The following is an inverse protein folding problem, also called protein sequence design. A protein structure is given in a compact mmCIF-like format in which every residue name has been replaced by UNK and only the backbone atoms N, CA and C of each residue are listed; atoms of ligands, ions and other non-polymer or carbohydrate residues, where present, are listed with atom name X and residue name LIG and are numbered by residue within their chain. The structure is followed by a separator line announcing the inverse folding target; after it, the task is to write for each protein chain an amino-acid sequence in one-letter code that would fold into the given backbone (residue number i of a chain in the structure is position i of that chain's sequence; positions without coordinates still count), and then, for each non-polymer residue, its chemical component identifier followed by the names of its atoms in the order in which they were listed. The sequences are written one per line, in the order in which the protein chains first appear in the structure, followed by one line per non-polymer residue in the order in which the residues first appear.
data_IF_436357655009
#
_entry.id   IF_436357655009
#
_cell.length_a   1.000
_cell.length_b   1.000
_cell.length_c   1.000
_cell.angle_alpha   90.00
_cell.angle_beta   90.00
_cell.angle_gamma   90.00
#
_symmetry.space_group_name_H-M   'P 1'
#
loop_
_entity.id
_entity.type
_entity.pdbx_description
1 polymer ?
#
# COMPACT_ATOMS: atom_id res chain seq x y z
N UNK A 1 7.53 10.16 -11.70
CA UNK A 1 7.77 11.47 -11.05
C UNK A 1 7.33 11.68 -10.18
N UNK A 2 8.07 11.32 -8.46
CA UNK A 2 7.76 11.28 -7.15
C UNK A 2 9.27 11.38 -6.63
N UNK A 3 9.30 12.97 -6.97
CA UNK A 3 10.68 13.56 -6.34
C UNK A 3 10.19 14.08 -5.51
N UNK A 4 9.66 13.97 -4.51
CA UNK A 4 9.64 14.84 -3.43
C UNK A 4 10.44 14.27 -2.38
N UNK A 5 11.76 14.07 -1.91
CA UNK A 5 12.43 13.79 -1.20
C UNK A 5 11.78 13.68 0.20
N UNK A 6 10.81 13.12 0.86
CA UNK A 6 10.46 13.13 2.65
C UNK A 6 11.39 13.00 2.83
N UNK A 7 11.87 14.47 3.48
CA UNK A 7 12.99 14.70 4.40
C UNK A 7 11.85 14.52 5.67
N UNK A 8 12.44 13.68 6.65
CA UNK A 8 12.05 12.57 8.01
C UNK A 8 12.76 13.95 9.21
N UNK A 9 12.18 14.84 9.41
CA UNK A 9 12.72 15.65 10.36
C UNK A 9 12.23 15.17 11.46
N UNK A 10 13.45 15.29 12.26
CA UNK A 10 13.42 15.24 13.77
C UNK A 10 12.65 15.76 14.90
N UNK A 11 11.95 17.26 14.26
CA UNK A 11 11.66 18.47 15.15
C UNK A 11 10.25 18.04 14.99
N UNK A 12 9.63 17.83 13.64
CA UNK A 12 8.57 17.50 13.71
C UNK A 12 7.37 16.40 14.80
N UNK A 13 6.88 17.06 15.96
CA UNK A 13 6.10 16.09 16.67
C UNK A 13 5.16 15.69 16.06
N UNK A 14 4.55 14.30 15.78
CA UNK A 14 3.51 13.28 15.48
C UNK A 14 2.50 12.82 17.07
N UNK A 15 1.33 12.68 16.69
CA UNK A 15 0.30 12.34 18.03
C UNK A 15 0.85 13.33 18.90
N UNK A 16 -0.63 13.45 20.04
CA UNK A 16 -1.27 11.96 20.53
C UNK A 16 -2.68 12.74 19.46
N UNK A 17 -3.59 11.35 19.13
CA UNK A 17 -4.65 11.77 18.13
C UNK A 17 -4.36 10.60 16.85
N UNK A 18 -4.89 10.93 16.09
CA UNK A 18 -5.02 10.15 14.75
C UNK A 18 -3.72 10.57 13.45
N UNK A 19 -3.04 9.62 13.36
CA UNK A 19 -1.76 9.32 12.89
C UNK A 19 -1.75 8.55 11.85
N UNK A 20 -1.65 8.87 10.39
CA UNK A 20 -1.32 8.38 8.77
C UNK A 20 0.27 8.01 8.46
N UNK A 21 0.01 6.70 7.75
CA UNK A 21 1.33 6.38 7.54
C UNK A 21 1.48 6.37 5.95
N UNK A 22 2.38 6.51 5.29
CA UNK A 22 2.46 5.76 3.95
C UNK A 22 3.47 4.78 4.09
N UNK A 23 3.13 3.46 3.30
CA UNK A 23 3.65 2.24 3.30
C UNK A 23 3.92 1.48 2.27
N UNK A 24 4.86 0.76 1.67
CA UNK A 24 4.85 0.12 0.70
C UNK A 24 5.48 -1.48 1.49
N UNK A 25 4.48 -2.47 0.25
CA UNK A 25 4.69 -3.82 0.51
C UNK A 25 5.15 -4.98 -0.38
N UNK A 26 5.91 -5.40 -0.92
CA UNK A 26 5.99 -7.08 -1.26
C UNK A 26 4.78 -7.80 -0.91
N UNK A 27 3.61 -8.24 -1.30
CA UNK A 27 2.98 -8.82 -0.61
C UNK A 27 3.18 -10.73 -1.18
N UNK A 28 4.15 -11.03 -1.51
CA UNK A 28 4.31 -12.42 -2.47
C UNK A 28 4.28 -13.24 -0.83
N UNK A 29 4.44 -12.83 -0.11
CA UNK A 29 4.76 -13.81 1.15
C UNK A 29 3.48 -13.41 2.15
N UNK A 30 2.54 -12.48 2.01
CA UNK A 30 1.44 -12.53 2.59
C UNK A 30 -0.29 -12.85 1.72
N UNK A 31 -1.23 -13.78 3.16
CA UNK A 31 -2.47 -13.98 2.22
C UNK A 31 -3.13 -12.98 2.70
N UNK A 32 -2.69 -11.49 1.96
CA UNK A 32 -3.42 -10.24 1.89
C UNK A 32 -3.56 -9.29 3.13
N UNK A 33 -4.62 -8.21 3.19
CA UNK A 33 -3.94 -7.18 4.29
C UNK A 33 -4.51 -7.64 5.29
N UNK A 34 -6.03 -8.26 5.03
CA UNK A 34 -7.38 -8.34 6.53
C UNK A 34 -6.37 -9.45 7.00
N UNK A 35 -6.23 -9.46 8.36
CA UNK A 35 -5.83 -10.35 9.55
C UNK A 35 -7.12 -11.46 9.35
N UNK A 36 -6.84 -12.73 9.17
CA UNK A 36 -7.92 -13.74 9.71
C UNK A 36 -7.35 -14.15 10.84
N UNK A 37 -8.35 -14.36 11.65
CA UNK A 37 -8.41 -15.14 13.10
C UNK A 37 -7.39 -16.46 13.15
N UNK A 38 -6.53 -16.82 12.38
CA UNK A 38 -5.80 -17.81 11.88
C UNK A 38 -4.47 -17.05 11.74
N UNK A 39 -3.26 -18.02 12.21
CA UNK A 39 -1.59 -18.32 12.33
C UNK A 39 -1.43 -17.47 11.13
N UNK A 40 -2.03 -17.15 10.17
CA UNK A 40 -1.71 -16.86 8.39
C UNK A 40 -0.85 -15.42 8.70
N UNK A 41 0.30 -15.42 7.90
CA UNK A 41 0.84 -13.73 7.64
C UNK A 41 0.25 -12.78 6.87
N UNK A 42 -0.88 -11.95 7.39
CA UNK A 42 -1.01 -10.68 6.72
C UNK A 42 -0.43 -9.27 6.48
N UNK A 43 -0.52 -8.68 6.12
CA UNK A 43 0.29 -7.13 5.75
C UNK A 43 -0.26 -6.49 7.07
N UNK A 44 -1.42 -6.15 7.30
CA UNK A 44 -1.99 -5.85 8.18
C UNK A 44 -1.66 -6.29 9.36
N UNK A 45 -2.01 -7.52 9.98
CA UNK A 45 -1.51 -8.09 11.48
C UNK A 45 0.21 -7.58 11.89
N UNK A 46 0.80 -8.14 10.67
CA UNK A 46 2.41 -7.70 10.89
C UNK A 46 2.61 -6.29 11.35
N UNK A 47 2.01 -5.10 10.23
CA UNK A 47 2.26 -3.98 10.89
C UNK A 47 1.37 -3.34 12.03
N UNK A 48 0.41 -3.89 12.66
CA UNK A 48 0.04 -3.81 13.39
C UNK A 48 0.94 -3.97 14.53
N UNK A 49 1.47 -5.07 14.76
CA UNK A 49 2.36 -5.34 15.89
C UNK A 49 3.81 -4.52 15.66
N UNK A 50 3.78 -4.27 14.54
CA UNK A 50 5.08 -3.03 14.31
C UNK A 50 5.13 -1.75 14.63
N UNK A 51 3.73 -1.04 14.39
CA UNK A 51 3.10 -0.15 15.40
C UNK A 51 2.91 0.05 16.40
N UNK A 52 2.34 -1.23 17.01
CA UNK A 52 2.01 -1.03 18.57
C UNK A 52 3.11 -1.16 19.32
N UNK A 53 4.36 -1.57 19.03
CA UNK A 53 5.35 -1.47 19.52
C UNK A 53 6.17 -0.12 19.71
N UNK A 54 5.96 0.63 18.62
CA UNK A 54 6.56 2.18 19.21
C UNK A 54 5.51 2.60 19.71
N UNK A 55 3.97 2.42 19.41
CA UNK A 55 2.85 3.50 20.33
C UNK A 55 2.74 3.12 21.92
N UNK A 56 3.51 1.75 21.94
CA UNK A 56 3.25 1.35 23.57
C UNK A 56 1.49 0.88 23.91
N UNK A 57 1.12 0.52 22.84
CA UNK A 57 -0.25 0.51 23.01
C UNK A 57 -0.70 -0.23 21.92
N UNK A 58 -1.89 -1.33 22.00
CA UNK A 58 -2.78 -1.96 20.82
C UNK A 58 -3.24 -0.52 19.68
N UNK A 59 -2.61 -1.14 18.92
CA UNK A 59 -3.63 -0.20 17.44
C UNK A 59 -4.36 -1.03 16.50
N UNK A 60 -5.71 -0.18 16.16
CA UNK A 60 -6.46 -1.02 14.76
C UNK A 60 -5.77 0.12 13.63
N UNK A 61 -5.28 -0.84 12.70
CA UNK A 61 -4.98 -0.21 11.56
C UNK A 61 -6.28 -0.24 10.87
N UNK A 62 -6.52 1.31 10.14
CA UNK A 62 -8.16 1.34 8.86
C UNK A 62 -6.73 1.55 7.77
N UNK A 63 -7.31 0.70 6.64
CA UNK A 63 -6.55 1.18 5.22
C UNK A 63 -7.46 1.87 4.58
N UNK A 64 -6.59 2.40 3.44
CA UNK A 64 -7.41 2.98 2.36
C UNK A 64 -8.17 2.33 1.12
N UNK A 65 -6.97 1.45 1.24
CA UNK A 65 -8.16 -0.22 0.81
C UNK A 65 -7.39 -1.27 0.56
N UNK A 66 -8.07 -2.57 1.03
CA UNK A 66 -7.53 -3.89 1.42
C UNK A 66 -7.08 -4.36 -0.02
N UNK A 67 -6.14 -5.50 0.20
CA UNK A 67 -5.36 -6.14 -1.37
C UNK A 67 -5.93 -7.37 -0.88
N UNK A 68 -5.88 -8.51 -1.80
CA UNK A 68 -5.75 -9.90 -1.59
C UNK A 68 -4.43 -10.48 -1.85
N UNK A 69 -4.45 -11.63 -1.38
CA UNK A 69 -2.81 -12.45 -1.35
C UNK A 69 -2.47 -12.07 -2.25
N UNK A 70 -0.86 -11.92 -2.23
CA UNK A 70 -0.16 -12.13 -3.33
C UNK A 70 0.13 -10.31 -3.92
N UNK A 71 -0.64 -9.49 -3.43
CA UNK A 71 -0.97 -8.27 -4.17
C UNK A 71 0.37 -7.02 -3.63
N UNK A 72 0.92 -6.78 -4.23
CA UNK A 72 1.70 -5.59 -3.59
C UNK A 72 1.25 -3.93 -3.75
N UNK A 73 1.76 -3.48 -2.92
CA UNK A 73 2.07 -1.78 -2.92
C UNK A 73 2.72 -0.89 -3.11
N UNK A 74 2.69 0.16 -3.38
CA UNK A 74 3.46 0.56 -3.44
C UNK A 74 3.87 2.40 -2.85
N UNK A 75 2.30 2.58 -2.33
CA UNK A 75 1.62 3.71 -1.82
C UNK A 75 1.09 3.51 -0.66
N UNK A 76 0.43 2.66 -0.23
CA UNK A 76 -0.73 2.15 1.12
C UNK A 76 -0.78 3.45 1.90
N UNK A 77 -1.92 3.94 2.18
CA UNK A 77 -1.80 5.09 3.55
C UNK A 77 -2.82 4.27 4.25
N UNK A 78 -2.35 4.17 5.39
CA UNK A 78 -3.38 3.95 6.80
C UNK A 78 -2.76 5.16 7.78
N UNK A 79 -4.30 4.93 8.55
CA UNK A 79 -3.87 5.81 10.02
C UNK A 79 -4.44 4.42 10.77
N UNK A 80 -4.21 5.30 12.11
CA UNK A 80 -4.18 4.61 13.43
C UNK A 80 -4.70 5.95 14.11
N UNK A 81 -4.60 5.34 15.83
CA UNK A 81 -4.86 6.58 16.97
C UNK A 81 -3.74 6.55 17.85
N UNK A 82 -2.89 7.15 17.79
CA UNK A 82 -2.17 7.79 18.51
C UNK A 82 -2.14 8.02 20.29
N UNK A 83 -1.77 7.33 21.04
CA UNK A 83 -2.15 7.73 22.75
C UNK A 83 -0.80 8.34 23.21
N UNK A 84 1.19 8.41 22.30
CA UNK A 84 1.89 8.90 22.46
C UNK A 84 1.93 9.82 21.71
N UNK A 85 3.06 11.34 22.08
CA UNK A 85 3.56 11.73 20.64
C UNK A 85 4.80 11.38 20.89
N UNK A 86 5.48 10.86 19.44
CA UNK A 86 6.97 11.04 18.97
C UNK A 86 7.28 11.50 18.28
N UNK A 87 8.67 12.24 18.01
CA UNK A 87 9.12 12.76 16.72
C UNK A 87 8.64 12.04 15.37
N UNK A 88 8.40 12.40 14.07
CA UNK A 88 8.40 11.96 12.83
C UNK A 88 9.45 10.52 12.64
N UNK A 89 10.47 11.24 12.58
CA UNK A 89 11.81 10.06 12.57
C UNK A 89 11.65 8.80 13.26
N UNK A 90 11.25 9.31 14.96
CA UNK A 90 10.84 7.76 15.92
C UNK A 90 9.84 7.25 14.96
N UNK A 91 9.11 7.49 14.74
CA UNK A 91 7.63 6.73 13.98
C UNK A 91 8.38 5.80 13.15
N UNK A 92 9.08 6.45 12.01
CA UNK A 92 9.01 6.17 10.47
C UNK A 92 10.10 4.62 10.99
N UNK A 93 11.58 5.09 11.86
CA UNK A 93 12.29 4.14 11.71
C UNK A 93 12.42 3.52 12.94
N UNK A 94 11.54 3.71 13.74
CA UNK A 94 11.09 2.60 14.68
C UNK A 94 10.21 1.62 14.48
N UNK A 95 8.46 1.72 13.70
CA UNK A 95 8.28 0.84 12.79
C UNK A 95 9.31 0.42 12.10
N UNK A 96 9.70 0.17 11.36
CA UNK A 96 10.31 -0.21 10.22
C UNK A 96 12.13 -0.96 11.17
N UNK A 97 12.47 -0.77 11.93
CA UNK A 97 13.48 -1.49 12.90
C UNK A 97 12.22 -2.98 13.45
N UNK A 98 11.26 -2.75 13.15
CA UNK A 98 10.40 -3.91 13.99
C UNK A 98 9.75 -4.85 12.77
N UNK A 99 9.58 -4.33 11.36
CA UNK A 99 9.42 -4.51 10.65
C UNK A 99 9.77 -5.93 9.59
N UNK A 100 9.60 -6.85 9.03
CA UNK A 100 10.42 -7.23 8.26
C UNK A 100 10.78 -6.89 7.27
N UNK A 101 11.52 -7.16 5.86
CA UNK A 101 12.23 -6.73 4.70
C UNK A 101 11.24 -6.24 3.74
N UNK A 102 9.86 -6.87 3.90
CA UNK A 102 9.02 -6.76 2.27
C UNK A 102 8.10 -6.38 2.97
N UNK A 103 7.77 -5.47 3.93
CA UNK A 103 7.19 -3.75 4.59
C UNK A 103 8.00 -3.00 4.57
N UNK A 104 7.96 -1.58 4.48
CA UNK A 104 8.35 0.17 4.41
C UNK A 104 7.29 0.93 4.97
N UNK A 105 7.67 1.35 6.12
CA UNK A 105 7.01 2.99 6.33
C UNK A 105 8.15 4.09 5.65
N UNK A 106 7.44 5.01 4.71
CA UNK A 106 8.19 5.69 4.03
C UNK A 106 8.09 7.37 4.74
N UNK A 107 6.12 7.40 5.61
CA UNK A 107 5.98 8.48 6.21
C UNK A 107 5.28 8.55 7.24
N UNK A 108 5.32 9.24 8.32
CA UNK A 108 4.03 9.42 9.17
C UNK A 108 3.83 10.84 9.09
N UNK A 109 2.79 11.00 10.17
CA UNK A 109 2.04 12.22 10.16
C UNK A 109 0.55 12.77 10.64
N UNK A 110 0.58 13.59 11.61
CA UNK A 110 -0.90 13.72 11.95
C UNK A 110 -1.59 14.28 10.78
N UNK A 111 -2.56 13.70 11.35
CA UNK A 111 -4.24 14.47 10.57
C UNK A 111 -4.62 14.79 11.15
N UNK A 112 -6.05 15.10 10.51
CA UNK A 112 -6.89 15.96 11.62
C UNK A 112 -8.31 14.95 12.00
N UNK A 113 -8.87 15.44 13.22
CA UNK A 113 -9.71 14.43 14.10
C UNK A 113 -10.70 13.75 12.68
N UNK A 114 -11.19 12.90 13.03
CA UNK A 114 -12.43 12.26 12.34
C UNK A 114 -11.75 11.58 10.58
N UNK A 115 -10.31 12.10 10.43
CA UNK A 115 -9.49 11.60 9.12
C UNK A 115 -9.83 9.53 9.32
N UNK A 116 -10.10 8.96 8.43
CA UNK A 116 -10.68 8.00 7.60
C UNK A 116 -9.92 7.54 6.28
N UNK A 117 -8.51 6.86 6.43
CA UNK A 117 -7.83 6.55 5.03
C UNK A 117 -8.73 5.85 4.31
N UNK A 118 -9.42 4.95 4.25
CA UNK A 118 -10.77 4.34 3.75
C UNK A 118 -11.57 5.45 3.41
N UNK A 119 -12.29 6.02 3.93
CA UNK A 119 -13.33 7.20 3.38
C UNK A 119 -12.66 8.58 2.69
N UNK A 120 -11.36 8.85 3.21
CA UNK A 120 -10.70 9.82 2.65
C UNK A 120 -10.05 9.96 1.54
N UNK A 121 -10.19 8.42 0.58
CA UNK A 121 -8.79 8.37 -0.55
C UNK A 121 -9.93 8.55 -1.38
N UNK A 122 -9.45 8.99 -2.41
CA UNK A 122 -10.30 10.13 -3.32
C UNK A 122 -9.80 9.18 -5.00
N UNK A 123 -8.88 8.50 -4.90
CA UNK A 123 -8.25 7.55 -5.85
C UNK A 123 -7.70 6.19 -5.70
N UNK A 124 -7.77 5.19 -6.00
CA UNK A 124 -7.15 3.82 -6.05
C UNK A 124 -6.39 3.67 -7.62
N UNK A 125 -5.13 3.29 -7.76
CA UNK A 125 -4.51 3.30 -8.98
C UNK A 125 -3.87 1.63 -8.47
N UNK A 126 -4.49 1.16 -10.06
CA UNK A 126 -3.65 -0.12 -9.81
C UNK A 126 -2.92 -0.36 -10.93
N UNK A 127 -1.73 -1.21 -11.29
CA UNK A 127 -0.86 -1.37 -11.85
C UNK A 127 -0.79 -3.32 -12.02
N UNK A 128 -1.11 -3.37 -13.64
CA UNK A 128 -0.78 -4.92 -13.74
C UNK A 128 0.25 -4.92 -15.26
N UNK A 129 1.28 -5.65 -14.24
CA UNK A 129 2.21 -6.21 -15.11
C UNK A 129 2.47 -7.02 -15.82
N UNK A 130 2.57 -6.78 -17.31
CA UNK A 130 2.31 -8.54 -18.23
C UNK A 130 3.16 -8.67 -18.52
N UNK A 131 4.12 -9.77 -18.84
CA UNK A 131 4.90 -9.79 -19.68
C UNK A 131 4.93 -10.90 -20.35
N UNK A 132 5.37 -10.91 -21.79
CA UNK A 132 4.59 -11.63 -23.10
C UNK A 132 6.40 -12.07 -23.98
N UNK A 133 6.37 -13.08 -23.54
CA UNK A 133 7.60 -13.59 -24.29
C UNK A 133 7.51 -15.24 -24.19
N UNK A 134 8.70 -15.98 -24.72
CA UNK A 134 8.56 -17.76 -24.90
C UNK A 134 9.26 -18.18 -23.84
N UNK A 135 10.11 -17.48 -23.06
CA UNK A 135 10.20 -18.07 -21.35
C UNK A 135 10.04 -17.16 -20.50
N UNK A 136 9.66 -18.01 -19.23
CA UNK A 136 9.41 -17.27 -17.90
C UNK A 136 10.57 -16.22 -17.70
N UNK A 137 9.87 -15.07 -16.94
CA UNK A 137 10.92 -14.71 -16.15
C UNK A 137 11.70 -15.03 -15.18
N UNK A 138 13.01 -14.81 -14.35
CA UNK A 138 13.24 -15.73 -13.70
C UNK A 138 13.29 -14.34 -12.73
N UNK A 139 13.67 -13.26 -12.72
CA UNK A 139 13.84 -12.11 -12.54
C UNK A 139 12.74 -11.06 -11.77
N UNK A 140 11.30 -11.29 -12.40
CA UNK A 140 10.34 -10.47 -12.17
C UNK A 140 9.47 -12.13 -11.84
N UNK A 141 9.17 -12.54 -11.74
CA UNK A 141 8.68 -13.87 -11.72
C UNK A 141 7.14 -13.73 -10.72
N UNK A 142 7.59 -12.96 -9.88
CA UNK A 142 6.23 -13.25 -8.97
C UNK A 142 5.91 -11.55 -8.65
N UNK A 143 6.31 -10.71 -9.88
CA UNK A 143 6.08 -9.26 -10.22
C UNK A 143 4.72 -8.93 -10.98
N UNK A 144 5.16 -10.55 -12.44
CA UNK A 144 4.50 -9.83 -13.29
C UNK A 144 3.68 -11.28 -13.58
N UNK A 145 2.29 -10.60 -14.05
CA UNK A 145 1.79 -11.71 -15.37
C UNK A 145 2.64 -12.46 -16.24
N UNK A 146 3.32 -13.49 -16.52
CA UNK A 146 3.28 -13.73 -17.65
C UNK A 146 2.96 -14.74 -18.94
N UNK A 147 2.63 -14.16 -19.87
CA UNK A 147 2.21 -14.99 -21.24
C UNK A 147 3.15 -15.44 -22.18
N UNK A 148 3.08 -17.07 -22.40
CA UNK A 148 4.18 -17.34 -23.69
C UNK A 148 3.30 -16.83 -24.82
N UNK A 149 3.63 -16.42 -25.49
CA UNK A 149 3.89 -16.21 -27.05
C UNK A 149 2.71 -15.88 -27.74
N UNK A 150 1.67 -15.29 -27.32
CA UNK A 150 0.72 -14.62 -27.67
C UNK A 150 0.30 -13.22 -27.80
N UNK A 151 0.16 -12.32 -29.37
CA UNK A 151 0.52 -11.25 -29.17
C UNK A 151 -1.05 -10.57 -28.44
N UNK A 152 -0.93 -9.92 -27.66
CA UNK A 152 -2.02 -9.39 -26.27
C UNK A 152 -3.10 -8.56 -27.28
N UNK A 153 -3.97 -9.15 -27.96
CA UNK A 153 -4.87 -8.68 -28.23
C UNK A 153 -5.33 -7.40 -27.84
N UNK A 154 -4.88 -6.29 -27.77
CA UNK A 154 -5.41 -5.01 -27.02
C UNK A 154 -6.88 -4.23 -27.56
N UNK A 155 -7.40 -4.61 -28.38
CA UNK A 155 -8.70 -3.98 -29.36
C UNK A 155 -9.82 -4.39 -28.68
N UNK A 156 -9.36 -5.62 -27.59
CA UNK A 156 -10.74 -5.64 -26.59
C UNK A 156 -10.73 -5.17 -25.27
N UNK A 157 -9.43 -4.63 -24.96
CA UNK A 157 -9.54 -3.59 -23.84
C UNK A 157 -9.52 -2.13 -24.23
N UNK A 158 -10.40 -1.76 -24.26
CA UNK A 158 -10.90 -0.30 -24.67
C UNK A 158 -10.75 0.60 -23.10
N UNK A 159 -9.28 0.84 -22.60
CA UNK A 159 -8.95 1.95 -21.69
C UNK A 159 -9.16 3.27 -22.55
N UNK A 160 -9.38 4.68 -22.05
CA UNK A 160 -9.20 5.94 -22.41
C UNK A 160 -8.06 6.13 -22.50
N UNK A 161 -7.70 6.88 -23.46
CA UNK A 161 -6.84 7.48 -24.44
C UNK A 161 -5.23 7.86 -23.51
N UNK A 162 -4.91 7.85 -22.61
CA UNK A 162 -3.54 7.93 -21.67
C UNK A 162 -2.54 6.77 -21.44
N UNK A 163 -2.76 5.43 -22.75
CA UNK A 163 -1.94 4.56 -22.41
C UNK A 163 -0.62 4.58 -23.06
N UNK A 164 0.46 4.83 -22.58
CA UNK A 164 1.92 4.77 -23.39
C UNK A 164 2.19 3.52 -23.13
N UNK A 165 2.76 2.99 -24.87
CA UNK A 165 3.42 1.69 -25.14
C UNK A 165 4.79 1.89 -25.36
N UNK A 166 5.23 1.34 -24.11
CA UNK A 166 7.22 1.01 -24.56
C UNK A 166 7.13 -0.50 -24.21
N UNK A 167 7.37 -1.57 -24.52
CA UNK A 167 8.02 -2.64 -24.03
C UNK A 167 6.93 -3.22 -23.11
N UNK A 168 5.69 -3.84 -23.20
CA UNK A 168 5.22 -4.85 -22.25
C UNK A 168 4.55 -4.26 -20.73
N UNK A 169 4.54 -3.33 -20.33
CA UNK A 169 4.14 -3.02 -19.28
C UNK A 169 2.24 -2.20 -19.26
N UNK A 170 1.70 -2.55 -18.83
CA UNK A 170 0.28 -2.33 -18.58
C UNK A 170 -0.20 -1.78 -17.38
N UNK A 171 -0.69 -0.54 -17.21
CA UNK A 171 -1.37 0.42 -15.99
C UNK A 171 -2.14 0.53 -16.49
N UNK A 172 -3.64 0.08 -15.99
CA UNK A 172 -4.90 0.06 -15.79
C UNK A 172 -5.14 1.02 -15.01
N UNK A 173 -5.81 2.41 -15.38
CA UNK A 173 -6.63 3.02 -14.47
C UNK A 173 -7.62 2.40 -13.41
N UNK A 174 -7.78 2.72 -12.27
CA UNK A 174 -9.29 2.11 -11.63
C UNK A 174 -10.46 3.20 -11.94
N UNK A 175 -11.28 2.65 -12.37
CA UNK A 175 -12.49 3.28 -12.92
C UNK A 175 -13.15 3.74 -11.42
N UNK A 176 -13.61 4.50 -11.23
CA UNK A 176 -14.69 5.58 -9.75
C UNK A 176 -15.94 4.15 -10.26
N UNK A 177 -16.33 3.61 -9.51
CA UNK A 177 -17.55 2.89 -8.98
C UNK A 177 -18.76 3.82 -8.84
N UNK A 178 -19.50 4.79 -9.44
CA UNK A 178 -20.10 5.98 -8.37
C UNK A 178 -21.24 5.02 -8.16
N UNK A 179 -21.70 5.18 -6.56
CA UNK A 179 -22.77 4.83 -5.68
C UNK A 179 -22.42 3.82 -4.99
N UNK A 180 -21.87 3.01 -4.14
CA UNK A 180 -21.49 1.61 -3.98
C UNK A 180 -21.28 2.53 -2.18
N UNK A 181 -21.80 3.89 -1.76
CA UNK A 181 -21.48 3.58 -0.37
C UNK A 181 -22.67 4.80 -0.04
N UNK A 182 -23.63 4.67 1.17
CA UNK A 182 -24.70 5.57 1.50
C UNK A 182 -24.01 6.46 1.99
N UNK A 183 -24.34 7.57 1.79
CA UNK A 183 -24.44 8.62 2.45
C UNK A 183 -24.72 8.77 3.80
N UNK A 184 -23.69 9.68 4.21
CA UNK A 184 -24.81 9.53 5.85
C UNK A 184 -25.42 10.33 6.41
#
# INVERSE_FOLDING_TARGET
VLERRIELSTEVAVGPGPVALVIEYDGTGFHGWQDQKSSIRTVGGTLEAAVASVADHAVDLVCAGRTDAGVHACYQVVHFEARVTRPLRSWVLGINSALPSDIRVHWAGSVPDGFSARFAATARRYRYLMLSRETPPALLRQRVAWTPTTPLILRRWTPPPSTFWESGIFSLPCRRVPGQYPQP
#
